data_IF_991494235059
#
_entry.id   IF_991494235059
#
_cell.length_a   1.000
_cell.length_b   1.000
_cell.length_c   1.000
_cell.angle_alpha   90.00
_cell.angle_beta   90.00
_cell.angle_gamma   90.00
#
_symmetry.space_group_name_H-M   'P 1'
#
loop_
_entity.id
_entity.type
_entity.pdbx_description
1 polymer ?
#
# COMPACT_ATOMS: atom_id res chain seq x y z
N UNK A 1 18.18 7.40 -12.45
CA UNK A 1 17.41 8.10 -10.48
C UNK A 1 17.51 9.24 -10.93
N UNK A 2 17.97 10.41 -11.75
CA UNK A 2 17.56 11.71 -11.89
C UNK A 2 16.26 11.96 -12.57
N UNK A 3 15.77 10.73 -13.69
CA UNK A 3 14.78 10.84 -14.90
C UNK A 3 13.55 10.57 -13.09
N UNK A 4 14.02 9.40 -12.58
CA UNK A 4 12.71 8.97 -11.79
C UNK A 4 12.22 10.05 -10.80
N UNK A 5 13.34 10.58 -10.30
CA UNK A 5 12.86 11.74 -9.23
C UNK A 5 12.64 12.96 -9.80
N UNK A 6 12.42 13.36 -10.98
CA UNK A 6 11.90 14.57 -12.20
C UNK A 6 10.62 13.78 -12.17
N UNK A 7 10.20 12.71 -12.55
CA UNK A 7 8.64 11.84 -12.57
C UNK A 7 8.15 11.48 -11.33
N UNK A 8 8.75 11.73 -9.56
CA UNK A 8 8.09 11.54 -8.60
C UNK A 8 7.36 12.74 -8.65
N UNK A 9 8.46 13.82 -9.04
CA UNK A 9 8.09 14.99 -8.49
C UNK A 9 7.12 16.26 -9.28
N UNK A 10 6.93 15.49 -10.98
CA UNK A 10 5.73 15.63 -11.63
C UNK A 10 4.19 14.97 -11.09
N UNK A 11 4.68 13.95 -10.03
CA UNK A 11 3.36 13.29 -9.68
C UNK A 11 2.48 13.38 -8.70
N UNK A 12 3.26 13.63 -7.63
CA UNK A 12 3.67 14.32 -6.75
C UNK A 12 3.44 15.86 -5.61
N UNK A 13 2.54 16.52 -5.05
CA UNK A 13 2.27 17.62 -4.94
C UNK A 13 3.05 18.84 -3.95
N UNK A 14 4.24 18.54 -4.10
CA UNK A 14 5.52 18.63 -3.70
C UNK A 14 5.83 18.26 -2.92
N UNK A 15 5.74 16.92 -2.26
CA UNK A 15 6.18 16.23 -1.03
C UNK A 15 7.97 15.91 -1.41
N UNK A 16 8.49 15.67 -2.55
CA UNK A 16 9.10 15.13 -3.48
C UNK A 16 10.11 16.20 -3.80
N UNK A 17 11.55 16.70 -2.67
CA UNK A 17 11.94 17.78 -3.84
C UNK A 17 12.81 17.42 -4.60
N UNK A 18 12.88 17.91 -5.47
CA UNK A 18 13.99 17.95 -6.62
C UNK A 18 14.93 18.44 -6.61
N UNK A 19 16.10 17.35 -6.19
CA UNK A 19 17.29 17.82 -5.91
C UNK A 19 18.05 16.80 -7.06
N UNK A 20 19.58 17.75 -7.04
CA UNK A 20 20.09 16.76 -8.05
C UNK A 20 21.73 16.47 -7.29
N UNK A 21 22.35 15.36 -7.43
CA UNK A 21 23.68 15.36 -7.32
C UNK A 21 24.85 16.52 -7.39
N UNK A 22 25.45 16.48 -5.92
CA UNK A 22 26.55 17.65 -6.26
C UNK A 22 27.76 17.12 -7.08
N UNK A 23 28.41 18.05 -8.26
CA UNK A 23 29.13 17.86 -8.99
C UNK A 23 30.60 16.83 -8.29
N UNK A 24 30.81 15.74 -9.19
CA UNK A 24 31.53 15.23 -8.81
C UNK A 24 33.00 15.63 -8.07
N UNK A 25 33.67 14.82 -6.95
CA UNK A 25 34.37 15.75 -6.24
C UNK A 25 35.23 14.76 -7.09
N UNK A 26 36.78 16.31 -7.01
CA UNK A 26 37.91 16.39 -7.39
C UNK A 26 38.87 15.32 -6.52
N UNK A 27 40.46 14.74 -7.24
CA UNK A 27 40.99 14.12 -6.99
C UNK A 27 41.68 14.78 -5.20
N UNK A 28 42.06 15.84 -5.66
CA UNK A 28 42.05 16.49 -3.85
C UNK A 28 41.01 16.38 -3.00
N UNK A 29 40.17 16.48 -2.97
CA UNK A 29 38.78 16.37 -2.45
C UNK A 29 38.72 14.65 -1.85
N UNK A 30 38.93 13.92 -2.93
CA UNK A 30 38.64 12.50 -2.69
C UNK A 30 40.52 11.65 -1.80
N UNK A 31 41.48 12.37 -2.24
CA UNK A 31 42.39 12.15 -1.68
C UNK A 31 42.55 12.99 0.12
N UNK A 32 41.86 14.21 0.31
CA UNK A 32 41.93 14.56 1.71
C UNK A 32 40.73 13.48 2.57
N UNK A 33 39.93 13.75 1.41
CA UNK A 33 38.83 12.49 2.61
C UNK A 33 39.26 11.17 2.91
N UNK A 34 40.24 10.59 2.26
CA UNK A 34 41.02 9.47 2.56
C UNK A 34 42.03 9.53 3.65
N UNK A 35 42.83 10.97 3.90
CA UNK A 35 43.79 11.13 4.79
C UNK A 35 43.09 11.14 5.81
N UNK A 36 41.97 11.72 6.05
CA UNK A 36 40.53 11.95 6.88
C UNK A 36 40.37 10.91 7.77
N UNK A 37 40.64 9.66 6.72
CA UNK A 37 40.14 8.41 7.34
C UNK A 37 40.86 7.55 7.65
N UNK A 38 42.06 8.10 7.36
CA UNK A 38 43.23 6.88 8.00
C UNK A 38 43.42 5.80 6.73
N UNK A 39 42.24 5.43 5.70
CA UNK A 39 42.86 4.84 4.95
C UNK A 39 41.98 5.29 3.33
N UNK A 40 42.53 4.05 2.43
CA UNK A 40 41.50 4.71 1.13
C UNK A 40 40.46 4.17 0.93
N UNK A 41 39.64 5.12 0.59
CA UNK A 41 38.17 4.97 0.02
C UNK A 41 37.67 3.67 -0.50
N UNK A 42 37.24 2.82 -0.57
CA UNK A 42 36.40 1.43 -1.56
C UNK A 42 36.21 1.81 -2.83
N UNK A 43 37.37 1.27 -3.77
CA UNK A 43 36.97 1.78 -5.18
C UNK A 43 35.91 2.08 -5.57
N UNK A 44 34.68 1.48 -5.60
CA UNK A 44 33.02 1.85 -6.51
C UNK A 44 32.60 3.25 -5.51
N UNK A 45 33.12 3.13 -4.77
CA UNK A 45 32.82 4.22 -4.10
C UNK A 45 33.56 5.88 -4.23
N UNK A 46 34.85 5.50 -4.21
CA UNK A 46 35.65 6.50 -4.95
C UNK A 46 34.83 6.60 -6.53
N UNK A 47 34.97 5.57 -7.11
CA UNK A 47 34.07 6.28 -8.34
C UNK A 47 33.03 6.99 -8.38
N UNK A 48 32.06 6.24 -7.76
CA UNK A 48 31.03 7.28 -7.43
C UNK A 48 30.84 8.67 -6.80
N UNK A 49 31.69 8.75 -6.09
CA UNK A 49 32.26 10.11 -5.53
C UNK A 49 32.71 11.24 -6.14
N UNK A 50 33.41 10.56 -7.17
CA UNK A 50 33.85 11.05 -8.45
C UNK A 50 33.04 11.56 -9.64
N UNK A 51 31.50 11.13 -9.63
CA UNK A 51 30.41 11.50 -10.48
C UNK A 51 29.70 12.20 -9.94
N UNK A 52 29.29 11.99 -8.61
CA UNK A 52 28.37 12.51 -7.93
C UNK A 52 28.80 12.70 -6.08
N UNK A 53 29.76 14.01 -5.79
CA UNK A 53 29.78 14.09 -4.30
C UNK A 53 29.06 14.37 -3.38
N UNK A 54 28.37 13.33 -3.23
CA UNK A 54 27.11 13.02 -2.45
C UNK A 54 25.50 13.49 -3.10
N UNK A 55 24.74 13.52 -2.47
CA UNK A 55 23.19 13.60 -3.10
C UNK A 55 21.82 13.68 -2.38
N UNK A 56 21.61 14.92 -1.82
CA UNK A 56 20.68 15.75 -0.57
C UNK A 56 19.10 15.05 -1.51
N UNK A 57 18.66 14.59 -0.06
CA UNK A 57 17.18 14.18 -0.58
C UNK A 57 17.14 12.72 -1.57
N UNK A 58 18.46 12.55 -2.07
CA UNK A 58 18.68 11.11 -3.05
C UNK A 58 17.49 10.37 -3.12
N UNK A 59 16.87 9.91 -2.18
CA UNK A 59 15.28 9.30 -1.75
C UNK A 59 15.08 9.49 -0.68
N UNK A 60 13.66 9.63 -0.25
CA UNK A 60 13.11 10.26 0.35
C UNK A 60 13.74 11.37 1.16
N UNK A 61 13.93 10.67 2.32
CA UNK A 61 14.74 12.22 3.27
C UNK A 61 16.25 11.35 3.25
N UNK A 62 16.35 10.30 2.71
CA UNK A 62 17.46 9.80 3.05
C UNK A 62 18.73 10.93 1.63
N UNK A 63 20.03 11.09 2.31
CA UNK A 63 21.10 11.90 1.80
C UNK A 63 22.20 11.31 1.74
N UNK A 64 23.18 10.99 0.45
CA UNK A 64 24.12 10.16 0.32
C UNK A 64 25.08 11.63 0.64
N UNK A 65 26.25 10.56 1.60
CA UNK A 65 27.13 11.80 2.02
C UNK A 65 28.73 12.21 0.77
N UNK A 66 28.81 13.46 1.12
CA UNK A 66 29.99 13.85 -0.12
C UNK A 66 31.28 14.23 0.69
N UNK A 67 32.20 14.24 0.09
CA UNK A 67 33.51 14.23 0.68
C UNK A 67 33.81 15.46 2.07
N UNK A 68 32.84 16.39 2.10
CA UNK A 68 32.28 17.25 2.85
C UNK A 68 32.43 16.85 4.43
N UNK A 69 31.45 15.62 4.18
CA UNK A 69 30.35 14.89 5.28
C UNK A 69 31.80 13.44 5.88
N UNK A 70 31.62 12.75 4.81
CA UNK A 70 32.74 11.92 5.35
C UNK A 70 33.82 11.71 6.14
N UNK A 71 34.08 11.43 7.26
CA UNK A 71 34.69 11.87 8.46
C UNK A 71 34.68 12.49 9.38
N UNK A 72 33.64 13.57 9.38
CA UNK A 72 33.64 14.41 9.78
C UNK A 72 32.11 15.05 10.63
N UNK A 73 32.14 15.96 10.66
CA UNK A 73 30.65 16.36 11.57
C UNK A 73 30.09 15.66 11.74
N UNK A 74 28.68 16.39 12.31
CA UNK A 74 27.31 15.20 12.87
C UNK A 74 26.87 14.65 12.04
N UNK A 75 26.93 14.42 10.86
CA UNK A 75 26.17 13.75 10.02
C UNK A 75 26.73 12.50 9.95
N UNK A 76 27.83 12.51 9.74
CA UNK A 76 28.87 11.27 9.82
C UNK A 76 28.99 10.83 11.09
N UNK A 77 28.95 11.49 12.22
CA UNK A 77 29.04 10.99 13.35
C UNK A 77 28.10 10.22 14.44
N UNK A 78 26.82 11.17 13.97
CA UNK A 78 25.34 10.50 14.16
C UNK A 78 24.83 8.96 13.68
N UNK A 79 25.57 8.85 11.86
CA UNK A 79 25.05 7.61 11.66
C UNK A 79 26.25 6.72 11.97
N UNK A 80 27.63 7.03 12.45
CA UNK A 80 28.46 6.19 12.89
C UNK A 80 28.04 5.59 14.16
N UNK A 81 27.16 6.36 15.65
CA UNK A 81 26.44 6.17 16.21
C UNK A 81 25.76 5.13 16.20
N UNK A 82 24.35 5.62 15.09
CA UNK A 82 23.55 4.64 14.92
C UNK A 82 23.90 3.14 14.95
N UNK A 83 25.08 2.84 13.82
CA UNK A 83 24.82 1.22 13.44
C UNK A 83 25.96 0.70 14.76
N UNK A 84 26.50 1.94 15.34
CA UNK A 84 27.01 0.86 16.76
C UNK A 84 25.98 0.94 17.84
N UNK A 85 25.05 1.61 17.99
CA UNK A 85 23.98 1.56 18.75
C UNK A 85 22.77 0.27 18.50
N UNK A 86 22.73 -0.19 17.17
CA UNK A 86 22.05 -1.49 16.51
C UNK A 86 22.86 -2.57 16.83
N UNK A 87 23.93 -2.70 16.80
CA UNK A 87 24.60 -3.70 16.91
C UNK A 87 24.92 -4.42 18.40
N UNK A 88 24.49 -2.84 19.59
CA UNK A 88 24.87 -3.37 20.86
C UNK A 88 23.20 -3.51 21.46
N UNK A 89 22.05 -3.32 20.50
CA UNK A 89 20.57 -3.40 21.06
C UNK A 89 19.90 -4.53 20.36
N UNK A 90 20.52 -5.06 19.35
CA UNK A 90 19.67 -6.07 18.71
C UNK A 90 20.96 -6.91 17.52
N UNK A 91 20.45 -8.48 17.01
CA UNK A 91 20.73 -9.74 16.47
C UNK A 91 21.64 -8.88 15.04
N UNK A 92 21.69 -7.73 14.79
CA UNK A 92 22.42 -7.15 13.77
C UNK A 92 23.58 -7.47 13.04
N UNK A 93 24.72 -7.65 13.82
CA UNK A 93 25.68 -8.68 13.59
C UNK A 93 25.75 -9.70 12.97
N UNK A 94 24.79 -10.89 14.21
CA UNK A 94 25.00 -11.83 13.75
C UNK A 94 23.61 -12.45 12.50
N UNK A 95 22.55 -11.51 11.97
CA UNK A 95 21.71 -11.67 11.26
C UNK A 95 22.64 -10.99 9.85
N UNK A 96 23.46 -10.42 9.93
CA UNK A 96 24.50 -9.95 8.50
C UNK A 96 25.66 -11.09 8.02
N UNK A 97 26.13 -11.94 9.02
CA UNK A 97 26.94 -13.04 9.37
C UNK A 97 28.15 -12.08 8.86
N UNK A 98 28.46 -11.45 10.04
CA UNK A 98 29.67 -10.35 10.15
C UNK A 98 30.10 -10.86 11.48
N UNK A 99 31.52 -10.33 11.27
CA UNK A 99 32.19 -9.49 13.25
C UNK A 99 31.16 -8.58 13.99
N UNK A 100 31.33 -8.58 15.32
CA UNK A 100 29.99 -7.78 16.05
C UNK A 100 31.06 -6.66 16.26
N UNK A 101 31.52 -5.77 15.02
CA UNK A 101 32.46 -4.57 15.20
C UNK A 101 31.70 -3.47 14.42
N UNK A 102 31.06 -2.68 14.69
CA UNK A 102 30.54 -1.95 13.60
C UNK A 102 31.39 -0.83 13.15
N UNK A 103 32.61 -1.32 14.05
CA UNK A 103 33.62 -0.32 12.87
C UNK A 103 33.99 -0.53 11.61
N UNK A 104 33.64 -1.44 11.34
CA UNK A 104 33.86 -1.95 9.97
C UNK A 104 33.07 -1.24 8.78
N UNK A 105 31.74 -0.76 9.65
CA UNK A 105 30.96 -0.06 8.60
C UNK A 105 30.99 1.50 8.35
N UNK A 106 31.55 1.57 7.54
CA UNK A 106 31.21 3.31 7.04
C UNK A 106 30.37 3.60 6.87
N UNK A 107 29.48 5.00 7.14
CA UNK A 107 28.52 5.84 6.56
C UNK A 107 28.67 5.72 4.95
N UNK A 108 27.67 5.68 4.51
CA UNK A 108 28.06 6.45 2.84
C UNK A 108 26.26 7.29 2.57
N UNK A 109 25.60 6.81 3.44
CA UNK A 109 23.87 7.80 3.83
C UNK A 109 23.14 8.49 4.73
N UNK A 110 22.79 8.92 5.01
CA UNK A 110 22.02 9.26 6.32
C UNK A 110 20.43 10.02 6.44
N UNK A 111 19.63 9.98 7.13
CA UNK A 111 18.11 10.41 7.13
C UNK A 111 18.01 11.47 7.53
N UNK A 112 18.88 12.10 8.10
CA UNK A 112 18.89 13.80 8.51
C UNK A 112 18.21 13.38 10.45
N UNK A 113 17.47 11.96 10.70
CA UNK A 113 16.76 11.75 11.65
C UNK A 113 17.49 10.46 12.40
N UNK A 114 18.36 9.86 11.91
CA UNK A 114 19.36 9.11 12.67
C UNK A 114 18.61 7.39 12.72
N UNK A 115 17.60 7.29 12.29
CA UNK A 115 16.78 5.78 11.92
C UNK A 115 16.70 5.60 10.46
N UNK A 116 15.84 4.08 10.64
CA UNK A 116 15.59 3.69 9.46
C UNK A 116 16.12 4.09 7.84
N UNK A 117 16.97 3.73 6.70
CA UNK A 117 17.33 4.22 5.64
C UNK A 117 19.04 4.62 5.79
N UNK A 118 19.45 4.59 7.23
CA UNK A 118 20.85 4.70 6.67
C UNK A 118 21.69 3.38 6.01
N UNK A 119 22.91 4.08 5.39
CA UNK A 119 23.50 3.18 4.53
C UNK A 119 24.83 3.00 4.50
N UNK A 120 25.15 1.69 4.95
CA UNK A 120 26.69 1.63 5.38
C UNK A 120 27.48 0.82 4.19
N UNK A 121 28.52 1.40 4.25
CA UNK A 121 29.63 0.12 3.50
C UNK A 121 30.61 -0.36 3.96
N UNK A 122 30.76 -1.54 4.45
CA UNK A 122 31.19 -2.91 4.99
C UNK A 122 32.49 -2.90 4.56
N UNK A 123 33.93 -2.99 5.25
CA UNK A 123 35.00 -2.52 5.00
C UNK A 123 35.91 -3.61 5.71
N UNK A 124 35.24 -4.98 6.11
CA UNK A 124 35.67 -5.80 7.01
C UNK A 124 36.09 -6.87 6.13
N UNK A 125 35.81 -8.50 6.16
CA UNK A 125 35.90 -9.53 5.28
C UNK A 125 35.28 -10.68 6.19
N UNK A 126 33.96 -11.26 5.98
CA UNK A 126 33.64 -12.44 6.48
C UNK A 126 33.18 -13.28 5.50
N UNK A 127 32.49 -14.75 5.56
CA UNK A 127 32.79 -15.69 4.65
C UNK A 127 30.89 -15.30 4.15
N UNK A 128 29.94 -14.36 4.74
CA UNK A 128 28.60 -13.77 3.63
C UNK A 128 29.14 -12.55 3.17
N UNK A 129 29.93 -11.69 3.36
CA UNK A 129 30.02 -10.71 3.39
C UNK A 129 31.36 -10.01 3.03
N UNK A 130 32.01 -9.28 1.95
CA UNK A 130 33.21 -8.72 1.19
C UNK A 130 33.23 -7.93 1.80
N UNK A 131 34.54 -6.68 1.44
CA UNK A 131 34.91 -5.19 1.65
C UNK A 131 34.16 -4.65 0.12
N UNK A 132 33.67 -3.92 0.47
CA UNK A 132 32.24 -3.12 -0.91
C UNK A 132 31.09 -3.39 -0.72
N UNK A 133 30.69 -4.33 0.12
CA UNK A 133 28.96 -4.71 0.46
C UNK A 133 28.49 -3.84 1.32
N UNK A 134 27.23 -3.47 0.41
CA UNK A 134 26.66 -2.28 1.43
C UNK A 134 25.19 -2.64 2.30
N UNK A 135 25.32 -2.25 3.03
CA UNK A 135 24.29 -2.48 3.78
C UNK A 135 22.99 -1.28 4.31
N UNK A 136 21.74 -1.62 4.25
CA UNK A 136 20.91 -0.67 4.45
C UNK A 136 20.27 -1.14 5.84
N UNK A 137 20.55 0.28 6.59
CA UNK A 137 19.45 -0.16 8.19
C UNK A 137 18.48 -0.02 8.02
N UNK A 138 17.28 -0.85 8.33
CA UNK A 138 16.17 -1.15 8.44
C UNK A 138 15.38 -1.70 9.23
N UNK A 139 14.04 -1.60 9.92
CA UNK A 139 13.33 -2.56 10.98
C UNK A 139 13.02 -3.99 10.17
N UNK A 140 12.75 -3.95 8.91
CA UNK A 140 11.69 -5.33 8.41
C UNK A 140 12.99 -5.89 7.37
N UNK A 141 13.88 -5.76 6.95
CA UNK A 141 15.11 -6.06 6.34
C UNK A 141 16.76 -6.15 6.63
N UNK A 142 17.29 -7.07 6.69
CA UNK A 142 18.42 -6.90 6.91
C UNK A 142 19.72 -7.46 5.63
N UNK A 143 18.96 -6.85 4.37
CA UNK A 143 19.95 -7.68 3.20
C UNK A 143 21.57 -6.95 3.15
N UNK A 144 22.48 -8.18 3.00
CA UNK A 144 24.01 -7.41 2.74
C UNK A 144 23.66 -7.43 0.90
N UNK A 145 24.03 -6.23 0.33
CA UNK A 145 24.07 -6.35 -0.82
C UNK A 145 25.45 -6.56 -1.32
N UNK A 146 25.92 -6.85 -2.44
CA UNK A 146 27.19 -7.36 -2.77
C UNK A 146 27.80 -6.23 -3.24
N UNK A 147 27.68 -5.11 -3.49
CA UNK A 147 28.02 -4.11 -3.78
C UNK A 147 27.07 -2.76 -4.00
N UNK A 148 28.00 -1.41 -4.24
CA UNK A 148 27.50 -0.32 -4.36
C UNK A 148 26.43 -0.03 -5.16
N UNK A 149 26.70 -0.61 -6.65
CA UNK A 149 26.06 -0.56 -7.82
C UNK A 149 24.20 -1.27 -7.85
N UNK A 150 24.89 -2.82 -7.30
CA UNK A 150 23.56 -3.41 -7.27
C UNK A 150 22.91 -2.94 -6.33
N UNK A 151 22.79 -2.09 -4.86
CA UNK A 151 21.99 -1.49 -4.31
C UNK A 151 21.36 -0.07 -4.61
N UNK A 152 21.88 0.57 -5.68
CA UNK A 152 21.02 1.87 -6.12
C UNK A 152 20.67 1.65 -7.20
N UNK A 153 20.94 0.57 -8.23
CA UNK A 153 20.13 -0.07 -9.42
C UNK A 153 18.95 -0.86 -8.81
N UNK A 154 18.88 -1.36 -7.85
CA UNK A 154 17.76 -2.22 -7.15
C UNK A 154 17.06 -1.15 -6.91
N UNK A 155 17.13 -0.24 -6.04
CA UNK A 155 16.73 1.35 -5.67
C UNK A 155 15.78 2.20 -6.55
N UNK A 156 17.03 2.02 -7.76
CA UNK A 156 16.06 2.80 -8.70
C UNK A 156 15.30 2.27 -9.72
N UNK A 157 15.47 0.95 -9.73
CA UNK A 157 13.91 0.00 -10.50
C UNK A 157 12.74 -0.08 -9.48
N UNK A 158 12.85 -0.18 -8.15
CA UNK A 158 11.79 -0.23 -7.22
C UNK A 158 11.18 1.06 -7.41
N UNK A 159 11.62 2.40 -7.23
CA UNK A 159 11.37 3.73 -7.80
C UNK A 159 10.48 3.97 -9.08
N UNK A 160 11.26 3.33 -10.01
CA UNK A 160 11.30 2.71 -11.16
C UNK A 160 9.60 2.67 -11.47
N UNK A 161 9.30 1.25 -10.47
CA UNK A 161 7.95 0.57 -10.48
C UNK A 161 6.83 1.41 -9.92
N UNK A 162 7.02 2.24 -8.44
CA UNK A 162 6.68 2.46 -8.06
C UNK A 162 5.67 3.75 -8.55
N UNK A 163 6.79 4.72 -9.43
CA UNK A 163 6.28 5.30 -10.31
C UNK A 163 5.10 4.79 -11.03
N UNK A 164 5.42 4.06 -12.18
CA UNK A 164 5.20 3.53 -13.06
C UNK A 164 3.67 3.02 -12.17
N UNK A 165 3.59 2.06 -11.87
CA UNK A 165 2.70 2.77 -10.53
C UNK A 165 1.65 4.51 -9.98
N UNK A 166 2.15 5.14 -10.04
CA UNK A 166 1.01 6.44 -9.39
C UNK A 166 1.31 6.68 -11.44
N UNK A 167 1.89 7.09 -11.97
CA UNK A 167 1.93 7.33 -13.04
C UNK A 167 0.62 6.72 -14.33
N UNK A 168 0.64 5.49 -13.88
CA UNK A 168 -0.49 4.57 -14.69
C UNK A 168 -1.72 4.79 -14.69
N UNK A 169 -2.03 5.49 -13.00
CA UNK A 169 -2.70 5.83 -12.23
C UNK A 169 -3.73 4.61 -11.71
N UNK A 170 -4.52 5.18 -10.89
CA UNK A 170 -5.20 3.42 -9.95
C UNK A 170 -5.98 2.83 -10.94
N UNK A 171 -5.80 1.00 -10.34
CA UNK A 171 -6.34 0.62 -10.70
C UNK A 171 -5.72 -0.33 -12.41
N UNK A 172 -4.56 0.31 -12.77
CA UNK A 172 -4.00 0.29 -14.11
C UNK A 172 -3.14 -1.04 -14.15
N UNK A 173 -2.35 -1.89 -13.08
CA UNK A 173 -2.13 -2.79 -12.57
C UNK A 173 -2.89 -3.77 -12.67
N UNK A 174 -4.18 -4.03 -12.76
CA UNK A 174 -5.02 -4.52 -13.01
C UNK A 174 -5.65 -4.57 -14.13
N UNK A 175 -5.63 -3.43 -15.21
CA UNK A 175 -6.30 -2.94 -15.85
C UNK A 175 -5.10 -3.32 -17.54
N UNK A 176 -3.99 -3.48 -17.07
CA UNK A 176 -2.61 -3.32 -17.76
C UNK A 176 -2.20 -1.49 -18.73
N UNK A 177 -3.30 -1.07 -18.21
CA UNK A 177 -3.80 0.53 -18.85
C UNK A 177 -3.89 1.73 -17.83
N UNK A 178 -3.58 2.56 -18.23
CA UNK A 178 -4.10 3.92 -17.96
C UNK A 178 -6.14 3.84 -18.05
N UNK A 179 -6.38 3.83 -17.27
CA UNK A 179 -8.05 3.73 -17.09
C UNK A 179 -9.02 5.27 -16.91
N UNK A 180 -7.86 5.93 -16.61
CA UNK A 180 -8.00 7.56 -16.47
C UNK A 180 -9.03 8.24 -17.35
N UNK A 181 -8.14 7.90 -19.09
CA UNK A 181 -8.60 8.69 -20.22
C UNK A 181 -9.21 7.79 -20.81
N UNK A 182 -9.41 6.60 -20.60
CA UNK A 182 -10.69 5.49 -21.10
C UNK A 182 -11.44 4.63 -20.27
N UNK A 183 -12.17 5.03 -19.03
CA UNK A 183 -12.70 4.29 -18.03
C UNK A 183 -13.28 3.04 -18.88
N UNK A 184 -13.45 1.81 -18.06
CA UNK A 184 -14.15 0.89 -18.51
C UNK A 184 -15.68 0.89 -18.32
N UNK A 185 -16.47 0.79 -18.88
CA UNK A 185 -17.76 0.48 -18.60
C UNK A 185 -18.20 -0.77 -17.49
N UNK A 186 -19.02 -0.48 -16.87
CA UNK A 186 -19.89 -1.67 -15.65
C UNK A 186 -19.83 -2.81 -16.55
N UNK A 187 -19.95 -3.04 -17.86
CA UNK A 187 -19.98 -4.12 -18.03
C UNK A 187 -18.45 -5.21 -18.78
N UNK A 188 -17.11 -4.32 -19.18
CA UNK A 188 -15.93 -4.63 -18.92
C UNK A 188 -15.68 -4.86 -17.20
N UNK A 189 -15.70 -4.13 -16.27
CA UNK A 189 -15.29 -4.27 -15.34
C UNK A 189 -16.07 -5.58 -14.45
N UNK A 190 -16.95 -5.69 -14.64
CA UNK A 190 -18.09 -6.90 -14.34
C UNK A 190 -17.61 -8.64 -14.89
N UNK A 191 -17.05 -8.28 -16.21
CA UNK A 191 -16.44 -9.65 -17.06
C UNK A 191 -15.18 -9.15 -16.31
N UNK A 192 -14.38 -8.47 -15.70
CA UNK A 192 -12.69 -8.10 -15.82
C UNK A 192 -12.76 -8.83 -13.89
N UNK A 193 -13.85 -9.03 -13.06
CA UNK A 193 -14.45 -9.65 -11.99
C UNK A 193 -14.26 -10.78 -11.97
N UNK A 194 -14.68 -11.39 -13.02
CA UNK A 194 -15.35 -13.01 -13.27
C UNK A 194 -14.26 -13.43 -14.27
N UNK A 195 -13.52 -13.12 -14.60
CA UNK A 195 -12.01 -13.49 -14.80
C UNK A 195 -10.97 -13.92 -14.19
N UNK A 196 -10.60 -12.26 -13.46
CA UNK A 196 -9.86 -12.73 -11.87
C UNK A 196 -10.06 -13.78 -11.25
N UNK A 197 -11.33 -13.85 -10.53
CA UNK A 197 -12.06 -14.99 -9.70
C UNK A 197 -11.47 -16.24 -9.83
N UNK A 198 -12.07 -16.63 -11.67
CA UNK A 198 -11.89 -17.63 -11.88
C UNK A 198 -10.21 -18.05 -11.97
N UNK A 199 -9.14 -16.94 -11.84
CA UNK A 199 -7.65 -17.52 -11.40
C UNK A 199 -7.21 -17.76 -10.44
N UNK A 200 -8.41 -17.73 -9.04
CA UNK A 200 -8.07 -18.17 -8.15
C UNK A 200 -8.64 -19.89 -7.82
N UNK A 201 -8.33 -20.93 -7.60
CA UNK A 201 -8.46 -22.42 -7.58
C UNK A 201 -9.31 -22.17 -6.33
N UNK A 202 -9.21 -21.83 -5.23
CA UNK A 202 -10.00 -22.02 -3.79
C UNK A 202 -11.59 -21.22 -4.23
N UNK A 203 -11.62 -20.26 -5.19
CA UNK A 203 -12.99 -19.85 -4.78
C UNK A 203 -13.90 -20.34 -5.78
N UNK A 204 -15.47 -19.90 -5.54
CA UNK A 204 -16.26 -20.37 -6.04
C UNK A 204 -16.26 -19.04 -7.44
N UNK A 205 -16.59 -19.26 -8.85
CA UNK A 205 -17.02 -18.91 -9.65
C UNK A 205 -18.11 -17.37 -9.45
N UNK A 206 -17.94 -16.44 -10.02
CA UNK A 206 -18.46 -15.59 -9.88
C UNK A 206 -20.44 -15.78 -10.65
N UNK A 207 -21.53 -15.70 -9.92
CA UNK A 207 -22.51 -15.69 -10.66
C UNK A 207 -23.48 -14.88 -10.79
N UNK A 208 -23.62 -14.47 -12.18
CA UNK A 208 -24.20 -13.16 -12.87
C UNK A 208 -25.53 -14.00 -13.15
N UNK A 209 -26.96 -12.79 -12.86
CA UNK A 209 -28.26 -13.08 -13.45
C UNK A 209 -28.60 -12.11 -14.45
N UNK A 210 -29.06 -12.33 -15.45
CA UNK A 210 -29.53 -11.58 -16.57
C UNK A 210 -29.85 -10.24 -16.33
N UNK A 211 -29.07 -9.08 -17.03
CA UNK A 211 -29.36 -7.63 -16.76
C UNK A 211 -30.71 -7.31 -16.59
N UNK A 212 -31.70 -6.30 -15.65
CA UNK A 212 -32.70 -6.18 -15.43
C UNK A 212 -33.28 -5.41 -16.37
N UNK A 213 -34.42 -5.55 -17.13
CA UNK A 213 -35.42 -4.87 -17.83
C UNK A 213 -35.67 -3.61 -16.89
N UNK A 214 -35.92 -2.37 -18.25
CA UNK A 214 -36.75 -1.13 -18.01
C UNK A 214 -37.74 -1.05 -16.91
N UNK A 215 -38.63 -2.31 -16.48
CA UNK A 215 -39.72 -2.27 -16.13
C UNK A 215 -39.57 -2.73 -14.63
N UNK A 216 -38.71 -3.32 -14.48
CA UNK A 216 -38.23 -4.06 -13.50
C UNK A 216 -37.88 -2.35 -12.93
N UNK A 217 -36.55 -1.49 -13.12
CA UNK A 217 -36.28 -0.51 -12.84
C UNK A 217 -36.90 0.32 -12.73
N UNK A 218 -38.06 0.37 -13.26
CA UNK A 218 -38.95 1.33 -13.15
C UNK A 218 -39.91 1.39 -11.40
N UNK A 219 -40.02 -0.20 -11.61
CA UNK A 219 -40.59 -0.64 -10.38
C UNK A 219 -39.82 -0.70 -8.80
N UNK A 220 -38.29 -0.86 -8.92
CA UNK A 220 -37.45 -0.46 -7.95
C UNK A 220 -37.66 1.34 -8.05
N UNK A 221 -37.48 2.61 -9.05
CA UNK A 221 -37.74 3.76 -8.76
C UNK A 221 -39.10 4.07 -8.13
N UNK A 222 -40.29 3.52 -8.37
CA UNK A 222 -41.83 3.65 -7.42
C UNK A 222 -41.04 2.95 -6.32
N UNK A 223 -40.99 1.98 -5.85
CA UNK A 223 -41.20 1.53 -4.50
C UNK A 223 -40.07 2.72 -3.44
N UNK A 224 -39.14 3.04 -4.03
CA UNK A 224 -37.72 3.81 -3.25
C UNK A 224 -38.30 5.30 -3.14
N UNK A 225 -39.40 5.49 -3.91
CA UNK A 225 -39.50 7.00 -4.40
C UNK A 225 -38.71 7.72 -4.35
N UNK A 226 -37.68 7.56 -5.01
CA UNK A 226 -36.49 8.03 -5.27
C UNK A 226 -35.57 7.92 -6.47
N UNK A 227 -34.90 7.99 -7.54
CA UNK A 227 -34.41 7.77 -8.77
C UNK A 227 -33.44 6.90 -7.85
N UNK A 228 -32.74 5.91 -8.25
CA UNK A 228 -31.47 5.33 -7.77
C UNK A 228 -30.26 6.04 -8.26
N UNK A 229 -29.07 5.81 -7.58
CA UNK A 229 -27.57 6.09 -8.42
C UNK A 229 -27.75 5.67 -9.65
N UNK A 230 -26.39 6.35 -10.64
CA UNK A 230 -26.92 6.23 -11.86
C UNK A 230 -25.86 4.64 -12.13
N UNK A 231 -24.93 4.71 -11.45
CA UNK A 231 -23.90 3.75 -11.44
C UNK A 231 -24.26 1.86 -10.57
N UNK A 232 -25.38 2.27 -9.75
CA UNK A 232 -26.29 1.46 -9.15
C UNK A 232 -26.94 1.49 -10.26
N UNK A 233 -27.77 1.90 -10.95
CA UNK A 233 -29.00 1.25 -11.95
C UNK A 233 -27.78 0.85 -12.80
N UNK A 234 -26.63 1.21 -13.36
CA UNK A 234 -26.31 0.71 -14.68
C UNK A 234 -25.28 -0.37 -14.54
N UNK A 235 -25.15 -1.17 -12.91
CA UNK A 235 -25.12 -2.34 -12.71
C UNK A 235 -25.90 -3.15 -12.63
N UNK A 236 -27.25 -2.93 -12.69
CA UNK A 236 -28.66 -3.87 -12.53
C UNK A 236 -29.11 -3.91 -13.82
N UNK A 237 -28.71 -3.31 -14.38
CA UNK A 237 -28.66 -3.55 -16.38
C UNK A 237 -27.75 -4.51 -16.60
N UNK A 238 -26.52 -4.73 -16.20
CA UNK A 238 -25.70 -5.58 -16.94
C UNK A 238 -25.73 -6.64 -15.88
N UNK A 239 -25.90 -6.99 -14.54
CA UNK A 239 -26.35 -8.09 -14.18
C UNK A 239 -27.38 -7.81 -12.89
N UNK A 240 -28.45 -8.26 -12.57
CA UNK A 240 -29.70 -8.37 -12.15
C UNK A 240 -29.26 -9.14 -10.55
N UNK A 241 -28.01 -8.30 -9.96
CA UNK A 241 -27.96 -9.91 -8.41
C UNK A 241 -26.63 -10.26 -9.29
N UNK A 242 -25.57 -10.51 -8.58
CA UNK A 242 -24.44 -10.92 -8.80
C UNK A 242 -23.54 -11.55 -7.29
N UNK A 243 -23.15 -12.87 -7.10
CA UNK A 243 -22.83 -13.33 -6.17
C UNK A 243 -20.96 -13.88 -6.23
N UNK A 244 -20.44 -13.24 -5.88
CA UNK A 244 -19.20 -13.22 -5.65
C UNK A 244 -18.27 -13.51 -4.12
N UNK A 245 -17.27 -14.37 -4.16
CA UNK A 245 -16.85 -14.57 -2.43
C UNK A 245 -16.27 -13.26 -2.11
N UNK A 246 -15.85 -12.27 -2.69
CA UNK A 246 -15.30 -10.77 -2.33
C UNK A 246 -15.72 -10.13 -2.32
N UNK A 247 -17.60 -9.96 -2.64
CA UNK A 247 -18.53 -8.92 -2.29
C UNK A 247 -19.60 -9.84 -1.89
N UNK A 248 -19.48 -10.89 -1.24
CA UNK A 248 -20.87 -10.73 -1.29
C UNK A 248 -22.40 -11.57 -2.16
N UNK A 249 -23.63 -11.41 -1.55
CA UNK A 249 -24.30 -11.06 -3.09
C UNK A 249 -24.64 -9.88 -2.65
N UNK A 250 -24.50 -9.20 -4.24
CA UNK A 250 -25.29 -7.97 -4.50
C UNK A 250 -26.77 -8.42 -4.91
N UNK A 251 -27.53 -7.17 -4.47
CA UNK A 251 -29.47 -7.99 -4.33
C UNK A 251 -29.64 -7.88 -5.94
N UNK A 252 -30.45 -8.16 -6.05
CA UNK A 252 -31.33 -8.08 -7.41
C UNK A 252 -33.01 -7.41 -7.22
N UNK A 253 -32.97 -6.43 -7.67
CA UNK A 253 -34.28 -5.96 -8.02
C UNK A 253 -35.42 -6.55 -7.04
N UNK A 254 -35.58 -7.63 -7.85
CA UNK A 254 -36.63 -8.17 -6.78
C UNK A 254 -35.86 -8.54 -5.02
N UNK A 255 -35.15 -8.84 -4.88
CA UNK A 255 -34.36 -9.00 -3.45
C UNK A 255 -34.53 -7.75 -2.83
N UNK A 256 -34.28 -7.05 -3.30
CA UNK A 256 -34.84 -4.99 -2.93
C UNK A 256 -36.07 -4.82 -2.68
N UNK A 257 -36.87 -5.06 -3.49
CA UNK A 257 -38.47 -4.79 -3.27
C UNK A 257 -38.71 -5.93 -2.10
N UNK A 258 -38.72 -7.24 -1.90
CA UNK A 258 -39.27 -8.08 -1.44
C UNK A 258 -38.41 -8.01 0.36
N UNK A 259 -36.96 -7.54 0.22
CA UNK A 259 -36.52 -7.59 1.72
C UNK A 259 -36.09 -8.65 2.26
N UNK A 260 -36.30 -9.49 2.21
CA UNK A 260 -36.23 -11.03 3.24
C UNK A 260 -35.13 -11.13 3.08
N UNK A 261 -33.66 -11.20 1.85
CA UNK A 261 -32.33 -11.28 2.18
C UNK A 261 -31.89 -9.94 3.03
N UNK A 262 -32.22 -9.15 2.26
CA UNK A 262 -31.36 -7.80 3.39
C UNK A 262 -32.33 -8.24 4.77
N UNK A 263 -33.05 -8.67 5.09
CA UNK A 263 -33.74 -8.89 6.95
C UNK A 263 -32.54 -10.22 7.24
N UNK A 264 -32.59 -11.34 6.46
CA UNK A 264 -31.61 -11.93 6.79
C UNK A 264 -30.73 -11.62 6.68
N UNK A 265 -29.40 -11.11 5.99
CA UNK A 265 -28.48 -10.24 6.01
C UNK A 265 -28.30 -9.36 7.55
N UNK A 266 -29.56 -9.15 7.61
CA UNK A 266 -29.39 -8.13 8.97
C UNK A 266 -29.16 -9.04 10.26
N UNK A 267 -30.14 -10.30 10.26
CA UNK A 267 -29.71 -11.36 11.35
C UNK A 267 -28.50 -11.68 11.29
N UNK A 268 -28.07 -12.22 10.03
CA UNK A 268 -26.35 -12.86 9.96
C UNK A 268 -25.19 -12.06 10.56
N UNK A 269 -25.74 -10.74 10.35
CA UNK A 269 -24.38 -9.85 10.48
C UNK A 269 -24.27 -9.77 12.14
N UNK A 270 -25.53 -9.65 12.51
CA UNK A 270 -25.79 -9.42 14.48
C UNK A 270 -24.67 -10.74 14.80
N UNK A 271 -25.61 -11.77 14.26
CA UNK A 271 -24.81 -12.98 14.74
C UNK A 271 -23.36 -13.12 14.79
N UNK A 272 -22.67 -12.80 13.57
CA UNK A 272 -21.44 -12.51 13.23
C UNK A 272 -20.73 -11.59 14.55
N UNK A 273 -21.29 -10.45 15.00
CA UNK A 273 -20.62 -9.34 15.56
C UNK A 273 -21.23 -9.76 17.17
N UNK A 274 -21.98 -10.72 17.34
CA UNK A 274 -22.18 -10.43 18.81
C UNK A 274 -21.24 -11.91 19.04
N UNK A 275 -20.60 -12.96 18.32
CA UNK A 275 -20.07 -14.62 18.24
C UNK A 275 -18.27 -13.19 18.34
N UNK A 276 -18.41 -12.01 17.52
CA UNK A 276 -16.42 -11.38 17.54
C UNK A 276 -16.20 -10.80 18.84
N UNK A 277 -17.94 -10.26 19.83
CA UNK A 277 -17.26 -9.97 20.67
C UNK A 277 -17.31 -10.74 22.00
N UNK A 278 -18.48 -12.24 22.10
CA UNK A 278 -18.53 -13.26 23.13
C UNK A 278 -16.70 -13.18 23.05
N UNK A 279 -16.13 -13.62 21.72
CA UNK A 279 -14.93 -13.93 21.88
C UNK A 279 -13.42 -12.45 22.53
N UNK A 280 -13.65 -11.73 21.63
CA UNK A 280 -13.33 -10.53 22.15
C UNK A 280 -13.42 -10.54 23.86
N UNK A 281 -14.59 -10.01 24.82
CA UNK A 281 -14.90 -10.37 25.70
C UNK A 281 -13.89 -11.27 26.86
N UNK A 282 -14.29 -12.72 26.15
CA UNK A 282 -13.39 -13.91 26.37
C UNK A 282 -11.66 -13.68 26.97
N UNK A 283 -11.37 -13.09 26.21
CA UNK A 283 -9.70 -12.57 25.47
C UNK A 283 -9.08 -11.61 26.06
N UNK A 284 -10.54 -9.99 26.75
CA UNK A 284 -9.55 -8.98 26.86
C UNK A 284 -10.80 -8.32 28.08
N UNK A 285 -11.68 -9.36 28.26
CA UNK A 285 -12.42 -9.01 29.48
C UNK A 285 -13.67 -8.08 29.21
N UNK A 286 -14.60 -7.61 29.68
CA UNK A 286 -15.96 -6.50 29.08
C UNK A 286 -15.29 -4.95 29.01
N UNK A 287 -15.72 -4.72 27.63
CA UNK A 287 -16.01 -3.31 27.05
C UNK A 287 -16.52 -2.36 27.89
N UNK A 288 -16.29 -1.34 27.94
CA UNK A 288 -17.24 -0.19 28.65
C UNK A 288 -17.97 0.73 27.73
N UNK A 289 -18.28 0.61 26.62
CA UNK A 289 -17.92 1.36 25.64
C UNK A 289 -20.08 0.81 25.08
N UNK A 290 -20.92 1.62 25.18
CA UNK A 290 -22.16 1.63 24.31
C UNK A 290 -21.77 0.44 22.78
N UNK A 291 -23.13 0.15 22.49
CA UNK A 291 -22.69 -0.37 21.05
C UNK A 291 -23.86 -0.58 20.40
N UNK A 292 -24.17 -0.18 19.37
CA UNK A 292 -25.51 -0.26 18.42
C UNK A 292 -25.60 -1.60 17.81
N UNK A 293 -26.81 -2.27 18.10
CA UNK A 293 -27.41 -3.53 17.32
C UNK A 293 -27.28 -2.84 15.71
N UNK A 294 -27.18 -3.94 14.75
CA UNK A 294 -26.97 -4.01 13.40
C UNK A 294 -28.30 -3.30 12.83
N UNK A 295 -29.32 -3.38 13.57
CA UNK A 295 -30.58 -3.49 13.24
C UNK A 295 -30.94 -1.80 13.70
N UNK A 296 -30.80 -1.39 15.02
CA UNK A 296 -30.16 0.20 14.71
C UNK A 296 -29.57 1.00 14.18
N UNK A 297 -28.31 0.25 13.57
CA UNK A 297 -27.42 0.66 12.59
C UNK A 297 -28.11 0.88 11.30
N UNK A 298 -28.95 -0.20 10.29
CA UNK A 298 -29.44 -0.36 9.50
C UNK A 298 -30.90 0.95 9.87
N UNK A 299 -31.77 0.70 10.41
CA UNK A 299 -32.84 1.49 10.86
C UNK A 299 -32.27 3.16 10.87
N UNK A 300 -31.28 3.63 11.36
CA UNK A 300 -30.85 5.14 11.34
C UNK A 300 -30.81 5.59 9.72
N UNK A 301 -30.18 4.13 8.38
CA UNK A 301 -29.31 4.69 7.41
C UNK A 301 -30.69 5.05 6.42
N UNK A 302 -30.44 6.19 5.49
CA UNK A 302 -31.24 6.40 4.37
C UNK A 302 -30.45 5.47 3.29
N UNK A 303 -29.85 4.94 2.99
CA UNK A 303 -28.90 4.11 2.01
C UNK A 303 -29.64 3.08 1.60
N UNK A 304 -29.61 3.19 0.56
CA UNK A 304 -30.26 1.59 -0.71
C UNK A 304 -29.12 0.41 -0.35
N UNK A 305 -30.30 -0.72 0.06
CA UNK A 305 -30.02 -2.10 -0.05
C UNK A 305 -28.60 -2.35 -1.21
N UNK A 306 -27.34 -2.81 -1.24
CA UNK A 306 -26.80 -2.51 -1.89
C UNK A 306 -26.43 -4.57 -2.38
N UNK A 307 -25.43 -4.92 -0.86
CA UNK A 307 -25.04 -5.96 -0.83
C UNK A 307 -25.12 -6.65 0.12
N UNK A 308 -24.52 -8.40 0.63
CA UNK A 308 -24.95 -8.90 1.80
C UNK A 308 -23.74 -9.52 1.95
N UNK A 309 -22.71 -9.49 2.60
CA UNK A 309 -21.33 -10.15 2.78
C UNK A 309 -21.32 -10.99 4.36
N UNK A 310 -20.75 -12.37 4.37
CA UNK A 310 -20.78 -12.46 6.28
C UNK A 310 -20.04 -11.68 6.85
N UNK A 311 -20.79 -11.35 8.55
CA UNK A 311 -20.48 -9.87 9.15
C UNK A 311 -20.77 -8.46 8.24
N UNK A 312 -21.18 -8.04 7.24
CA UNK A 312 -21.35 -6.94 6.73
C UNK A 312 -22.37 -6.26 5.77
N UNK A 313 -23.10 -5.32 5.68
CA UNK A 313 -23.81 -5.20 4.74
C UNK A 313 -23.23 -3.67 4.34
N UNK A 314 -23.52 -4.07 2.74
CA UNK A 314 -23.37 -2.62 2.09
C UNK A 314 -24.66 -2.00 1.54
N UNK A 315 -24.47 -1.02 1.11
CA UNK A 315 -25.49 0.28 0.87
C UNK A 315 -25.06 1.21 0.39
N UNK A 316 -25.93 1.94 -0.67
CA UNK A 316 -25.01 2.86 -1.80
C UNK A 316 -26.37 4.04 -1.05
N UNK A 317 -25.28 5.02 -0.60
CA UNK A 317 -25.94 6.48 -0.18
C UNK A 317 -26.57 7.27 -1.36
N UNK A 318 -27.75 8.24 -1.32
CA UNK A 318 -28.29 9.03 -2.54
C UNK A 318 -27.29 9.93 -3.44
N UNK A 319 -25.80 9.97 -2.94
CA UNK A 319 -24.86 10.36 -3.72
C UNK A 319 -24.02 9.22 -4.18
N UNK A 320 -24.45 8.11 -4.29
CA UNK A 320 -23.70 6.83 -4.99
C UNK A 320 -22.22 6.02 -4.37
N UNK A 321 -22.09 6.92 -3.06
CA UNK A 321 -21.12 6.34 -2.28
C UNK A 321 -21.83 5.00 -1.51
N UNK A 322 -20.66 4.04 -2.38
CA UNK A 322 -20.79 2.43 -1.29
C UNK A 322 -20.33 2.39 -0.14
N UNK A 323 -21.22 1.81 0.81
CA UNK A 323 -20.86 2.36 2.53
C UNK A 323 -20.88 0.90 3.26
N UNK A 324 -19.96 0.18 4.12
CA UNK A 324 -20.34 -0.55 4.75
C UNK A 324 -21.03 -1.04 6.37
N UNK A 325 -22.17 -0.58 6.53
CA UNK A 325 -23.24 0.33 6.98
C UNK A 325 -22.65 -0.48 8.21
N UNK A 326 -21.94 -1.75 8.65
CA UNK A 326 -21.91 -1.60 10.42
C UNK A 326 -20.37 -1.36 10.73
N UNK A 327 -19.19 -1.78 9.40
CA UNK A 327 -17.97 -1.10 10.06
C UNK A 327 -18.10 0.48 10.24
N UNK A 328 -18.57 0.98 9.67
CA UNK A 328 -18.62 2.61 9.55
C UNK A 328 -19.31 2.72 11.17
N UNK A 329 -20.50 2.51 11.30
CA UNK A 329 -21.00 2.46 12.28
C UNK A 329 -19.64 2.10 14.24
N UNK A 330 -19.47 1.04 13.59
CA UNK A 330 -18.05 0.42 14.44
C UNK A 330 -17.07 1.34 14.55
N UNK A 331 -16.45 2.24 13.71
CA UNK A 331 -15.30 2.83 13.67
C UNK A 331 -15.90 4.43 14.24
N UNK A 332 -17.12 5.05 14.06
CA UNK A 332 -17.49 5.92 13.93
C UNK A 332 -17.42 6.16 15.80
N UNK A 333 -18.03 5.00 16.30
CA UNK A 333 -17.96 4.39 18.13
C UNK A 333 -16.88 4.36 18.66
N UNK A 334 -15.78 4.05 17.91
CA UNK A 334 -14.43 4.01 18.39
C UNK A 334 -13.76 5.17 18.39
N UNK A 335 -14.37 6.27 17.63
CA UNK A 335 -13.61 8.09 17.54
C UNK A 335 -12.69 7.68 15.86
N UNK A 336 -12.86 6.25 14.79
CA UNK A 336 -11.95 6.00 14.00
C UNK A 336 -12.85 6.45 12.65
N UNK A 337 -11.78 6.42 11.54
CA UNK A 337 -12.51 7.42 10.21
C UNK A 337 -12.43 5.78 8.94
N UNK A 338 -13.20 5.36 8.73
CA UNK A 338 -12.79 4.70 7.74
C UNK A 338 -13.04 5.42 6.32
N UNK A 339 -12.05 5.50 5.37
CA UNK A 339 -12.25 6.21 3.99
C UNK A 339 -13.24 4.95 3.08
N UNK A 340 -14.18 6.19 2.72
CA UNK A 340 -15.25 5.15 1.55
C UNK A 340 -14.68 4.18 0.44
N UNK A 341 -15.33 3.81 -0.03
CA UNK A 341 -15.24 2.76 -0.84
C UNK A 341 -15.43 3.42 -2.29
N UNK A 342 -16.29 4.32 -2.07
CA UNK A 342 -16.22 5.12 -3.55
C UNK A 342 -17.12 5.10 -4.04
N UNK A 343 -18.17 5.51 -5.16
CA UNK A 343 -19.26 5.30 -5.90
C UNK A 343 -19.07 3.79 -6.15
N UNK A 344 -20.25 3.10 -6.82
CA UNK A 344 -20.12 1.81 -7.52
C UNK A 344 -19.29 1.46 -8.34
N UNK A 345 -18.64 1.95 -9.37
CA UNK A 345 -17.54 1.58 -9.93
C UNK A 345 -16.38 1.25 -9.38
N UNK A 346 -15.74 2.65 -8.26
CA UNK A 346 -14.75 2.53 -7.43
C UNK A 346 -15.11 1.56 -6.97
N UNK A 347 -15.85 1.22 -6.26
CA UNK A 347 -15.86 0.46 -5.20
C UNK A 347 -15.60 -1.52 -6.01
N UNK A 348 -16.32 -1.82 -7.18
CA UNK A 348 -16.05 -3.15 -8.35
C UNK A 348 -14.48 -2.94 -8.58
N UNK A 349 -13.87 -1.75 -8.84
CA UNK A 349 -12.67 -2.08 -9.71
C UNK A 349 -11.14 -2.14 -8.11
N UNK A 350 -11.79 -1.34 -6.89
CA UNK A 350 -11.03 -1.74 -5.79
C UNK A 350 -11.21 -3.41 -5.17
N UNK A 351 -12.23 -4.03 -5.57
CA UNK A 351 -12.43 -5.43 -4.98
C UNK A 351 -11.51 -5.73 -6.49
N UNK A 352 -11.56 -5.50 -7.91
CA UNK A 352 -10.93 -6.48 -8.69
C UNK A 352 -9.10 -6.08 -8.76
N UNK A 353 -8.64 -5.02 -8.39
CA UNK A 353 -7.17 -4.77 -7.70
C UNK A 353 -7.25 -5.55 -6.65
N UNK A 354 -7.81 -6.26 -5.47
CA UNK A 354 -7.90 -7.16 -4.38
C UNK A 354 -7.80 -8.30 -4.89
N UNK A 355 -8.39 -8.72 -6.05
CA UNK A 355 -8.36 -10.00 -6.52
C UNK A 355 -6.82 -10.10 -7.19
N UNK A 356 -6.60 -9.00 -8.07
CA UNK A 356 -5.52 -9.60 -8.72
C UNK A 356 -4.70 -9.34 -7.81
N UNK A 357 -3.92 -8.85 -6.81
CA UNK A 357 -3.04 -8.67 -5.96
C UNK A 357 -2.78 -10.01 -5.40
N UNK A 358 -4.05 -10.72 -5.00
CA UNK A 358 -3.72 -11.76 -4.39
C UNK A 358 -3.37 -13.01 -5.90
N UNK A 359 -3.45 -12.51 -6.72
CA UNK A 359 -3.19 -13.86 -7.78
C UNK A 359 -1.83 -13.21 -8.46
N UNK A 360 -1.22 -12.38 -8.09
CA UNK A 360 0.14 -11.53 -8.19
C UNK A 360 1.17 -11.93 -7.35
N UNK A 361 1.01 -12.18 -6.03
CA UNK A 361 1.67 -12.79 -4.99
C UNK A 361 1.84 -14.03 -4.94
N UNK A 362 0.49 -14.86 -5.62
CA UNK A 362 0.78 -16.49 -5.98
C UNK A 362 1.69 -16.54 -7.33
N UNK A 363 2.07 -15.98 -7.99
CA UNK A 363 2.84 -16.34 -9.31
C UNK A 363 4.05 -15.83 -8.65
#
# INVERSE_FOLDING_TARGET
MIDNKQRHASVDDGLYPVTHPNPGATEEQLRATEERLGRPLDPQYREFLGVADGWESYHFSTNLLGTSDIGVGDRWGETARTIAQWFDETDTAEDLGVADDSTQFAPIADTGNGYAGCLYLYTGQSDEARAGSVFRLDIDSRTMWPDLYSYLHHENLEQGMYLAEQEMGPHARTWGRDIRSSPPTMAEIVAKLAELTALVKSVTPVQRRPGASQSELNLLTAHLGAALDSEHRELLVVTNGLISSYIGEVLSIGQILDGSRWREGILSAQEFHDELERQSVAMFGPRTRERLSVLQIVGSSSAVPFAVAPGELLAVRPDGEVRGLVRDAMSELNGGWHPPYGCVREYLLRVCDHIWDQTARNR
#
